data_IF_303791605615
#
_entry.id   IF_303791605615
#
_cell.length_a   1.000
_cell.length_b   1.000
_cell.length_c   1.000
_cell.angle_alpha   90.00
_cell.angle_beta   90.00
_cell.angle_gamma   90.00
#
_symmetry.space_group_name_H-M   'P 1'
#
loop_
_entity.id
_entity.type
_entity.pdbx_description
1 polymer ?
#
# COMPACT_ATOMS: atom_id res chain seq x y z
N UNK A 1 -8.25 -11.04 19.45
CA UNK A 1 -8.52 -10.48 18.33
C UNK A 1 -8.09 -10.74 16.79
N UNK A 2 -7.27 -11.87 16.51
CA UNK A 2 -7.73 -12.55 14.86
C UNK A 2 -8.87 -12.88 14.95
N UNK A 3 -9.63 -13.73 16.13
CA UNK A 3 -11.15 -13.97 15.84
C UNK A 3 -11.87 -12.51 15.59
N UNK A 4 -12.18 -11.50 16.19
CA UNK A 4 -12.56 -10.29 15.62
C UNK A 4 -12.53 -9.87 14.47
N UNK A 5 -11.19 -10.07 13.62
CA UNK A 5 -10.78 -10.05 12.42
C UNK A 5 -11.60 -10.78 11.28
N UNK A 6 -12.18 -12.09 11.92
CA UNK A 6 -12.35 -13.29 11.18
C UNK A 6 -13.35 -12.75 11.04
N UNK A 7 -13.94 -12.22 12.15
CA UNK A 7 -15.46 -12.02 12.26
C UNK A 7 -16.13 -10.97 11.04
N UNK A 8 -15.03 -9.78 10.32
CA UNK A 8 -15.07 -8.67 9.73
C UNK A 8 -15.01 -9.69 8.29
N UNK A 9 -14.04 -10.67 8.44
CA UNK A 9 -13.48 -10.98 6.94
C UNK A 9 -14.59 -11.74 6.78
N UNK A 10 -15.44 -12.39 7.48
CA UNK A 10 -16.07 -13.91 7.36
C UNK A 10 -18.03 -13.02 7.11
N UNK A 11 -18.28 -11.76 8.06
CA UNK A 11 -19.38 -10.71 7.62
C UNK A 11 -19.47 -10.04 5.66
N UNK A 12 -18.00 -9.59 5.69
CA UNK A 12 -17.31 -9.46 3.93
C UNK A 12 -17.99 -10.00 3.08
N UNK A 13 -16.84 -11.68 3.21
CA UNK A 13 -17.19 -12.20 2.12
C UNK A 13 -18.45 -13.11 2.09
N UNK A 14 -19.50 -12.99 3.22
CA UNK A 14 -20.57 -13.53 3.07
C UNK A 14 -21.80 -12.79 2.37
N UNK A 15 -21.44 -11.10 2.56
CA UNK A 15 -22.43 -10.37 1.89
C UNK A 15 -21.79 -10.35 -0.07
N UNK A 16 -20.52 -10.39 -0.32
CA UNK A 16 -19.94 -10.52 -1.62
C UNK A 16 -20.44 -12.00 -1.59
N UNK A 17 -20.73 -12.87 -1.12
CA UNK A 17 -21.14 -13.86 -1.38
C UNK A 17 -22.61 -14.34 -2.08
N UNK A 18 -23.44 -13.07 -1.68
CA UNK A 18 -25.17 -13.82 -1.38
C UNK A 18 -26.00 -13.93 -0.18
N UNK A 19 -25.27 -13.67 0.65
CA UNK A 19 -25.65 -13.99 1.68
C UNK A 19 -26.01 -12.96 2.47
N UNK A 20 -27.26 -13.03 3.45
CA UNK A 20 -27.93 -11.88 4.01
C UNK A 20 -26.64 -12.12 5.50
N UNK A 21 -26.75 -10.17 5.12
CA UNK A 21 -25.85 -9.99 6.78
C UNK A 21 -26.97 -8.83 7.82
N UNK A 22 -26.36 -9.50 8.88
CA UNK A 22 -26.70 -8.18 9.46
C UNK A 22 -26.20 -6.31 10.07
N UNK A 23 -26.72 -5.77 9.21
CA UNK A 23 -26.17 -4.46 9.81
C UNK A 23 -26.84 -3.37 10.20
N UNK A 24 -26.60 -2.49 10.92
CA UNK A 24 -27.26 -1.51 11.63
C UNK A 24 -28.86 -1.94 12.55
N UNK A 25 -28.98 -2.92 12.87
CA UNK A 25 -30.02 -3.13 12.95
C UNK A 25 -31.43 -3.91 11.71
N UNK A 26 -30.55 -3.75 10.82
CA UNK A 26 -31.51 -4.50 9.57
C UNK A 26 -30.67 -5.22 8.85
N UNK A 27 -31.14 -6.46 7.73
CA UNK A 27 -30.75 -7.63 7.28
C UNK A 27 -30.87 -7.21 6.10
N UNK A 28 -29.04 -6.82 5.07
CA UNK A 28 -29.18 -6.90 3.86
C UNK A 28 -28.49 -7.88 3.07
N UNK A 29 -28.69 -7.87 1.76
CA UNK A 29 -28.03 -8.53 0.70
C UNK A 29 -28.04 -8.09 -0.21
N UNK A 30 -26.82 -8.45 -1.11
CA UNK A 30 -26.54 -8.00 -2.04
C UNK A 30 -27.48 -8.50 -3.47
N UNK A 31 -28.50 -9.41 -3.80
CA UNK A 31 -29.07 -9.91 -4.38
C UNK A 31 -30.81 -9.53 -4.22
N UNK A 32 -30.64 -8.31 -3.37
CA UNK A 32 -31.88 -7.42 -3.55
C UNK A 32 -32.05 -6.36 -4.68
N UNK A 33 -30.65 -6.23 -4.88
CA UNK A 33 -31.05 -5.14 -6.51
C UNK A 33 -30.03 -6.10 -7.26
N UNK A 34 -30.45 -5.76 -8.92
CA UNK A 34 -29.81 -6.43 -9.81
C UNK A 34 -28.11 -5.85 -10.05
N UNK A 35 -27.85 -4.51 -9.35
CA UNK A 35 -26.67 -4.09 -9.64
C UNK A 35 -25.89 -3.81 -7.90
N UNK A 36 -26.59 -4.55 -7.08
CA UNK A 36 -25.76 -4.70 -5.30
C UNK A 36 -24.26 -4.60 -5.65
N UNK A 37 -24.15 -6.18 -6.49
CA UNK A 37 -22.86 -6.82 -6.42
C UNK A 37 -22.11 -6.28 -6.70
N UNK A 38 -22.10 -5.50 -8.46
CA UNK A 38 -21.12 -4.77 -8.78
C UNK A 38 -20.46 -3.49 -7.60
N UNK A 39 -22.02 -3.04 -7.23
CA UNK A 39 -21.63 -1.46 -6.66
C UNK A 39 -20.71 -2.11 -5.44
N UNK A 40 -21.32 -3.21 -4.63
CA UNK A 40 -20.40 -3.79 -3.41
C UNK A 40 -18.64 -3.97 -3.49
N UNK A 41 -18.78 -4.44 -4.47
CA UNK A 41 -17.04 -4.96 -5.36
C UNK A 41 -16.45 -3.51 -5.23
N UNK A 42 -16.96 -2.43 -6.09
CA UNK A 42 -16.53 -0.62 -6.12
C UNK A 42 -16.39 0.21 -4.70
N UNK A 43 -17.57 -0.26 -4.19
CA UNK A 43 -17.27 0.55 -2.66
C UNK A 43 -16.14 -0.16 -1.68
N UNK A 44 -16.28 -1.50 -1.46
CA UNK A 44 -15.77 -2.04 -0.79
C UNK A 44 -14.22 -2.06 -1.28
N UNK A 45 -13.57 -2.00 -2.41
CA UNK A 45 -12.31 -1.92 -2.90
C UNK A 45 -12.14 -0.16 -2.67
N UNK A 46 -12.92 0.87 -2.77
CA UNK A 46 -12.77 2.26 -2.68
C UNK A 46 -12.28 1.85 -1.29
N UNK A 47 -12.93 1.64 -0.47
CA UNK A 47 -13.01 1.42 1.63
C UNK A 47 -12.06 1.33 1.50
N UNK A 48 -10.85 0.00 1.09
CA UNK A 48 -9.77 -0.65 1.57
C UNK A 48 -8.74 0.96 1.30
N UNK A 49 -8.60 1.11 -0.07
CA UNK A 49 -7.62 2.12 -0.41
C UNK A 49 -8.14 3.50 0.45
N UNK A 50 -9.20 4.21 0.70
CA UNK A 50 -9.67 5.06 1.65
C UNK A 50 -9.29 4.59 3.52
N UNK A 51 -8.93 3.72 3.68
CA UNK A 51 -8.61 3.68 5.09
C UNK A 51 -6.76 2.90 5.10
N UNK A 52 -5.99 3.30 3.82
CA UNK A 52 -4.80 3.35 3.35
C UNK A 52 -4.57 4.96 3.30
N UNK A 53 -5.48 5.72 2.81
CA UNK A 53 -5.47 7.07 2.95
C UNK A 53 -5.81 7.91 4.51
N UNK A 54 -6.45 7.24 5.05
CA UNK A 54 -6.66 8.07 6.68
C UNK A 54 -5.93 7.66 7.75
N UNK A 55 -7.06 5.94 7.93
CA UNK A 55 -6.07 5.34 9.29
C UNK A 55 -4.94 4.46 9.32
N UNK A 56 -4.05 4.65 8.17
CA UNK A 56 -3.26 3.75 8.25
C UNK A 56 -2.19 5.24 7.77
N UNK A 57 -2.59 6.01 7.54
CA UNK A 57 -1.96 7.17 7.22
C UNK A 57 -1.60 8.19 8.45
N UNK A 58 -2.68 7.77 9.36
CA UNK A 58 -2.27 8.04 11.13
C UNK A 58 -1.65 7.22 12.03
N UNK A 59 -2.36 6.13 11.68
CA UNK A 59 -1.63 4.72 12.43
C UNK A 59 -0.88 3.28 11.42
N UNK A 60 0.45 3.32 11.24
CA UNK A 60 0.76 2.64 10.48
C UNK A 60 0.97 1.42 10.52
N UNK A 61 0.83 0.56 11.71
CA UNK A 61 0.39 -0.66 12.84
C UNK A 61 -0.94 -1.26 12.09
N UNK A 62 -1.70 -0.03 11.46
CA UNK A 62 -3.13 -0.58 11.56
C UNK A 62 -3.05 -1.52 9.78
N UNK A 63 -1.79 -1.54 8.92
CA UNK A 63 -1.60 -1.74 7.41
C UNK A 63 -1.99 -3.03 7.46
N UNK A 64 -1.18 -3.80 8.32
CA UNK A 64 -1.39 -5.65 8.30
C UNK A 64 -2.80 -6.05 8.41
N UNK A 65 -3.23 -5.66 9.93
CA UNK A 65 -4.78 -6.40 10.05
C UNK A 65 -5.64 -5.85 8.81
N UNK A 66 -5.47 -4.42 8.43
CA UNK A 66 -6.38 -3.93 7.07
C UNK A 66 -6.15 -4.87 5.46
N UNK A 67 -4.88 -5.34 5.28
CA UNK A 67 -3.89 -6.05 4.64
C UNK A 67 -4.44 -7.48 4.43
N UNK A 68 -4.71 -8.07 5.94
CA UNK A 68 -4.87 -9.52 5.56
C UNK A 68 -6.21 -10.10 5.39
N UNK A 69 -7.17 -8.93 5.73
CA UNK A 69 -8.91 -8.95 5.30
C UNK A 69 -8.51 -8.33 3.64
N UNK A 70 -8.17 -7.66 3.30
CA UNK A 70 -7.87 -7.35 1.61
C UNK A 70 -7.47 -8.33 1.03
N UNK A 71 -6.23 -8.93 1.07
CA UNK A 71 -6.08 -10.19 0.59
C UNK A 71 -6.25 -11.57 0.49
N UNK A 72 -6.91 -11.62 1.55
CA UNK A 72 -7.91 -12.83 2.04
C UNK A 72 -9.23 -12.97 1.07
N UNK A 73 -9.87 -11.52 0.68
CA UNK A 73 -11.31 -11.07 -0.07
C UNK A 73 -10.38 -11.30 -1.44
N UNK A 74 -9.91 -10.65 -1.27
CA UNK A 74 -8.86 -10.53 -3.08
C UNK A 74 -8.70 -12.30 -3.70
N UNK A 75 -7.84 -12.67 -2.77
CA UNK A 75 -7.85 -14.53 -2.89
C UNK A 75 -9.49 -15.05 -3.72
N UNK A 76 -10.65 -15.07 -2.71
CA UNK A 76 -11.72 -15.40 -3.01
C UNK A 76 -12.70 -14.87 -4.16
N UNK A 77 -12.60 -13.34 -4.26
CA UNK A 77 -13.40 -12.58 -5.30
C UNK A 77 -12.47 -11.40 -5.94
N UNK A 78 -11.79 -11.99 -7.09
CA UNK A 78 -10.93 -11.35 -7.40
C UNK A 78 -11.04 -10.10 -8.37
N UNK A 79 -12.05 -9.65 -8.58
CA UNK A 79 -12.49 -8.45 -9.21
C UNK A 79 -12.85 -7.24 -7.85
N UNK A 80 -12.59 -7.78 -7.01
CA UNK A 80 -12.47 -6.33 -5.44
C UNK A 80 -10.89 -6.18 -5.63
N UNK A 81 -9.79 -7.41 -5.96
CA UNK A 81 -8.44 -7.12 -6.30
C UNK A 81 -8.07 -5.30 -7.30
N UNK A 82 -8.66 -6.29 -8.40
CA UNK A 82 -8.46 -5.24 -9.79
C UNK A 82 -9.47 -4.12 -9.46
N UNK A 83 -10.16 -3.77 -8.70
CA UNK A 83 -11.18 -2.81 -7.75
C UNK A 83 -10.07 -1.92 -7.36
N UNK A 84 -9.49 -2.68 -5.96
CA UNK A 84 -8.16 -2.32 -5.36
C UNK A 84 -7.16 -1.46 -5.96
N UNK A 85 -6.88 -2.06 -6.95
CA UNK A 85 -6.00 -1.66 -7.46
C UNK A 85 -6.00 -0.55 -8.35
N UNK A 86 -6.95 -0.79 -9.21
CA UNK A 86 -7.89 0.60 -10.39
C UNK A 86 -7.98 2.06 -8.99
N UNK A 87 -8.51 2.05 -8.09
CA UNK A 87 -8.38 2.83 -7.17
C UNK A 87 -7.07 3.54 -6.35
N UNK A 88 -6.47 2.71 -6.10
CA UNK A 88 -5.12 2.33 -5.47
C UNK A 88 -3.99 3.29 -6.59
N UNK A 89 -4.08 2.83 -7.77
CA UNK A 89 -3.19 3.29 -8.88
C UNK A 89 -3.63 4.93 -9.09
N UNK A 90 -4.88 4.80 -9.45
CA UNK A 90 -6.01 6.22 -9.53
C UNK A 90 -5.56 7.33 -8.46
N UNK A 91 -5.56 7.14 -7.09
CA UNK A 91 -5.20 7.99 -5.74
C UNK A 91 -3.74 8.18 -5.34
N UNK A 92 -3.28 6.73 -5.61
CA UNK A 92 -1.46 6.98 -5.51
C UNK A 92 -0.85 6.62 -6.92
N UNK A 93 -0.64 7.13 -7.84
CA UNK A 93 -0.09 6.96 -9.45
C UNK A 93 1.63 6.58 -8.51
N UNK A 94 1.91 6.31 -7.77
CA UNK A 94 3.33 5.88 -7.58
C UNK A 94 3.03 4.42 -6.79
N UNK A 95 2.05 4.31 -6.67
CA UNK A 95 1.94 2.61 -6.65
C UNK A 95 2.25 2.19 -8.34
N UNK A 96 2.37 2.19 -8.95
CA UNK A 96 2.38 1.90 -10.27
C UNK A 96 3.71 2.26 -10.52
N UNK A 97 4.73 2.84 -9.88
CA UNK A 97 5.67 3.62 -10.33
C UNK A 97 5.83 4.35 -11.51
N UNK A 98 4.77 4.81 -11.54
CA UNK A 98 4.84 5.90 -12.41
C UNK A 98 4.58 7.36 -12.34
N UNK A 99 5.29 8.76 -12.71
CA UNK A 99 5.66 9.86 -12.44
C UNK A 99 4.76 10.66 -13.49
N UNK A 100 3.49 11.05 -13.46
CA UNK A 100 2.73 11.85 -14.31
C UNK A 100 3.66 12.77 -14.78
N UNK A 101 3.84 13.00 -16.00
CA UNK A 101 4.25 14.16 -16.90
C UNK A 101 2.90 15.04 -17.20
N UNK A 102 3.79 16.61 -17.10
CA UNK A 102 2.97 17.72 -17.82
C UNK A 102 2.81 17.62 -19.00
N UNK A 103 1.49 17.96 -19.62
CA UNK A 103 1.52 17.69 -20.84
C UNK A 103 1.18 19.13 -21.41
N UNK A 104 1.52 19.28 -22.68
CA UNK A 104 0.88 20.57 -22.84
C UNK A 104 -0.57 20.89 -23.78
N UNK A 105 -1.23 22.00 -22.44
CA UNK A 105 -2.68 22.53 -22.15
C UNK A 105 -3.38 21.85 -20.92
N UNK A 106 -2.15 21.05 -20.30
CA UNK A 106 -3.02 20.98 -19.04
C UNK A 106 -2.85 22.01 -17.77
N UNK A 107 -4.13 22.17 -17.43
CA UNK A 107 -4.09 23.25 -16.29
C UNK A 107 -3.40 22.61 -15.25
N UNK A 108 -2.54 23.27 -14.35
CA UNK A 108 -1.74 23.33 -13.09
C UNK A 108 -2.49 22.35 -11.66
N UNK A 109 -3.99 22.74 -11.91
CA UNK A 109 -4.68 22.05 -11.01
C UNK A 109 -5.07 20.83 -11.89
N UNK A 110 -5.04 20.76 -12.72
CA UNK A 110 -5.43 19.01 -13.13
C UNK A 110 -4.12 18.15 -13.49
N UNK A 111 -3.19 18.74 -13.88
CA UNK A 111 -1.59 18.06 -13.24
C UNK A 111 -1.63 17.76 -11.72
N UNK A 112 -2.09 18.62 -10.78
CA UNK A 112 -1.67 17.93 -9.28
C UNK A 112 -2.88 17.13 -8.87
N UNK A 113 -3.66 16.87 -9.27
CA UNK A 113 -5.30 15.56 -9.94
C UNK A 113 -4.29 14.56 -10.24
N UNK A 114 -3.77 14.81 -11.18
CA UNK A 114 -3.10 13.61 -11.59
C UNK A 114 -1.82 12.81 -10.86
N UNK A 115 -0.93 14.32 -10.42
CA UNK A 115 -0.38 14.01 -9.10
C UNK A 115 -0.68 12.99 -7.92
N UNK A 116 -2.22 13.31 -7.31
CA UNK A 116 -2.45 12.45 -7.05
C UNK A 116 -2.91 13.35 -5.80
N UNK A 117 -3.29 14.66 -5.85
CA UNK A 117 -3.02 16.07 -4.46
C UNK A 117 -4.84 16.27 -4.91
N UNK A 118 -5.25 16.48 -3.65
CA UNK A 118 -6.25 16.81 -3.14
C UNK A 118 -6.85 18.51 -3.41
N UNK A 119 -7.47 18.65 -4.18
CA UNK A 119 -7.97 19.86 -4.94
C UNK A 119 -9.18 20.18 -4.63
N UNK A 120 -9.53 21.28 -3.96
CA UNK A 120 -10.68 21.88 -3.39
C UNK A 120 -10.98 23.61 -3.38
N UNK A 121 -11.95 23.74 -3.99
CA UNK A 121 -11.93 25.19 -4.72
C UNK A 121 -10.49 25.68 -4.73
N UNK A 122 -9.89 25.13 -6.04
CA UNK A 122 -8.58 25.54 -6.19
C UNK A 122 -7.67 25.66 -5.15
N UNK A 123 -7.82 25.12 -4.17
CA UNK A 123 -6.48 25.12 -2.74
C UNK A 123 -6.61 24.16 -3.18
N UNK A 124 -4.99 23.76 -3.19
CA UNK A 124 -4.10 22.28 -3.23
C UNK A 124 -4.03 21.65 -1.82
N UNK A 125 -4.05 20.65 -1.44
CA UNK A 125 -3.40 20.32 -0.26
C UNK A 125 -2.08 20.60 0.15
N UNK A 126 -1.98 20.68 1.43
CA UNK A 126 -0.89 21.14 1.99
C UNK A 126 0.79 19.53 1.61
N UNK A 127 1.83 19.89 1.16
CA UNK A 127 2.97 18.60 1.08
C UNK A 127 2.65 17.49 2.24
N UNK A 128 2.77 18.04 3.31
CA UNK A 128 3.14 16.92 4.54
C UNK A 128 1.67 16.18 4.48
N UNK A 129 0.35 16.78 4.56
CA UNK A 129 -0.90 15.80 4.25
C UNK A 129 -1.00 14.74 2.98
N UNK A 130 -0.28 15.38 1.71
CA UNK A 130 -0.46 15.03 0.39
C UNK A 130 0.49 13.26 1.04
N UNK A 131 2.08 13.87 1.69
CA UNK A 131 2.82 12.81 2.14
C UNK A 131 2.80 11.69 2.85
N UNK A 132 1.66 12.04 3.68
CA UNK A 132 1.29 11.25 4.73
C UNK A 132 0.17 10.33 4.09
N UNK A 133 -0.86 10.59 2.99
CA UNK A 133 -1.54 10.15 2.64
C UNK A 133 -0.84 9.11 1.75
N UNK A 134 -0.04 9.26 0.88
CA UNK A 134 0.91 8.91 -0.37
C UNK A 134 1.35 7.52 0.87
N UNK A 135 1.81 7.52 1.75
CA UNK A 135 2.66 6.90 2.60
C UNK A 135 1.76 5.65 3.15
N UNK A 136 0.40 6.18 3.78
CA UNK A 136 -0.80 5.12 4.01
C UNK A 136 -1.18 4.07 2.86
N UNK A 137 -1.27 4.52 1.97
CA UNK A 137 -1.21 4.08 0.64
C UNK A 137 -0.44 2.76 0.27
N UNK A 138 1.13 3.36 0.70
CA UNK A 138 2.43 2.70 0.11
C UNK A 138 2.25 1.60 1.14
N UNK A 139 1.95 1.84 1.87
CA UNK A 139 2.20 0.53 3.39
C UNK A 139 0.84 0.03 3.30
N UNK A 140 -0.41 0.38 3.04
CA UNK A 140 -1.24 -0.72 2.55
C UNK A 140 -0.65 -1.54 1.63
N UNK A 141 0.04 -0.76 0.51
CA UNK A 141 0.11 -2.04 -0.80
C UNK A 141 1.07 -3.16 -0.54
N UNK A 142 2.33 -2.61 0.14
CA UNK A 142 3.44 -3.44 0.88
C UNK A 142 3.03 -4.19 1.65
N UNK A 143 1.96 -3.87 2.79
CA UNK A 143 1.35 -5.14 3.42
C UNK A 143 0.37 -6.59 2.68
N UNK A 144 -0.19 -5.76 1.40
CA UNK A 144 -1.00 -6.74 1.51
C UNK A 144 -0.48 -7.61 -0.14
N UNK A 145 0.74 -6.98 -0.57
CA UNK A 145 1.43 -8.16 -1.38
C UNK A 145 2.39 -9.19 -0.36
N UNK A 146 2.52 -9.28 0.73
CA UNK A 146 3.16 -9.59 1.86
C UNK A 146 2.41 -11.19 2.42
N UNK A 147 1.06 -10.56 2.95
CA UNK A 147 0.25 -10.95 3.99
C UNK A 147 -0.55 -12.15 3.15
N UNK A 148 -0.69 -13.44 3.47
CA UNK A 148 -1.65 -14.55 2.97
C UNK A 148 -3.02 -14.28 4.29
N UNK A 149 -4.28 -14.70 3.74
CA UNK A 149 -5.34 -14.66 4.64
C UNK A 149 -4.42 -16.37 5.36
N UNK A 150 -4.37 -16.78 6.52
CA UNK A 150 -4.27 -17.97 6.90
C UNK A 150 -5.56 -18.96 7.16
N UNK A 151 -6.72 -18.60 7.01
CA UNK A 151 -7.91 -19.34 7.33
C UNK A 151 -8.47 -20.21 6.09
N UNK A 152 -8.79 -21.33 5.51
CA UNK A 152 -9.48 -21.58 4.49
C UNK A 152 -8.65 -22.62 3.79
N UNK A 153 -8.63 -23.77 2.82
CA UNK A 153 -8.12 -24.44 2.11
C UNK A 153 -6.86 -23.03 0.81
N UNK A 154 -6.04 -23.04 1.05
CA UNK A 154 -5.06 -22.19 0.26
C UNK A 154 -4.80 -23.23 -1.01
N UNK A 155 -5.52 -23.03 -1.71
CA UNK A 155 -5.70 -23.57 -3.30
C UNK A 155 -4.72 -23.01 -4.32
N UNK A 156 -3.83 -22.21 -3.72
CA UNK A 156 -3.09 -21.17 -4.90
C UNK A 156 -2.11 -19.82 -4.23
N UNK A 157 -1.28 -19.43 -5.32
CA UNK A 157 -0.22 -18.45 -5.17
C UNK A 157 -1.16 -17.32 -4.65
N UNK A 158 -0.65 -16.29 -3.81
CA UNK A 158 -1.06 -15.02 -3.49
C UNK A 158 -1.58 -14.21 -4.66
N UNK A 159 -2.26 -13.77 -5.17
CA UNK A 159 -2.85 -13.11 -6.41
C UNK A 159 -2.21 -11.91 -6.76
N UNK A 160 -1.61 -11.14 -5.61
CA UNK A 160 -0.79 -10.00 -6.11
C UNK A 160 0.72 -10.21 -5.65
N UNK A 161 1.10 -11.00 -5.11
CA UNK A 161 2.60 -11.20 -4.79
C UNK A 161 3.38 -10.58 -4.46
N UNK A 162 4.34 -10.79 -3.41
CA UNK A 162 6.22 -10.39 -3.20
C UNK A 162 6.85 -9.91 -5.08
N UNK A 163 6.61 -11.06 -5.75
CA UNK A 163 7.41 -10.78 -7.23
C UNK A 163 6.35 -9.30 -8.10
N UNK A 164 5.80 -8.79 -7.88
CA UNK A 164 4.88 -7.10 -8.10
C UNK A 164 5.76 -6.30 -7.07
N UNK A 165 5.91 -6.42 -6.01
CA UNK A 165 6.92 -5.43 -5.12
C UNK A 165 8.56 -5.61 -5.69
N UNK A 166 8.81 -6.79 -5.78
CA UNK A 166 10.34 -6.55 -6.74
C UNK A 166 10.01 -5.71 -8.12
N UNK A 167 9.35 -6.09 -8.86
CA UNK A 167 9.18 -4.69 -10.12
C UNK A 167 9.11 -3.75 -9.37
N UNK A 168 7.74 -3.50 -8.26
CA UNK A 168 8.01 -1.78 -8.32
C UNK A 168 8.91 -1.25 -7.69
N UNK A 169 10.23 -2.30 -6.92
CA UNK A 169 10.83 -1.69 -6.31
C UNK A 169 12.31 -1.47 -7.54
N UNK A 170 12.73 -2.25 -8.40
CA UNK A 170 13.20 -2.37 -9.46
C UNK A 170 12.91 -0.78 -11.06
N UNK A 171 11.64 -0.93 -10.78
CA UNK A 171 11.19 0.06 -11.87
C UNK A 171 11.13 1.67 -11.11
N UNK A 172 10.88 1.55 -9.47
CA UNK A 172 10.93 2.79 -8.83
C UNK A 172 12.44 3.81 -9.05
N UNK A 173 13.68 2.53 -8.76
CA UNK A 173 14.82 3.04 -8.63
C UNK A 173 15.81 2.88 -9.94
N UNK A 174 14.84 2.37 -11.26
CA UNK A 174 15.36 2.78 -12.65
C UNK A 174 14.69 4.40 -13.20
N UNK A 175 14.04 4.80 -12.21
CA UNK A 175 13.96 6.31 -12.49
C UNK A 175 14.31 7.14 -12.11
N UNK A 176 14.59 8.68 -12.46
CA UNK A 176 15.00 9.34 -11.78
C UNK A 176 13.92 10.13 -10.74
N UNK A 177 14.50 10.07 -9.43
CA UNK A 177 13.88 10.31 -7.90
C UNK A 177 13.30 11.57 -7.75
N UNK A 178 12.09 11.74 -7.47
CA UNK A 178 11.33 12.99 -7.23
C UNK A 178 11.58 13.39 -5.58
N UNK A 179 12.18 14.55 -5.71
CA UNK A 179 12.53 15.34 -4.29
C UNK A 179 11.62 14.76 -3.03
N UNK A 180 11.43 15.00 -1.71
CA UNK A 180 10.53 14.13 -1.08
C UNK A 180 9.38 13.05 -0.70
N UNK A 181 8.79 13.08 -2.38
CA UNK A 181 7.97 11.77 -2.58
C UNK A 181 8.87 10.32 -2.77
N UNK A 182 9.80 10.43 -3.71
CA UNK A 182 10.54 9.37 -4.06
C UNK A 182 11.41 8.52 -2.47
N UNK A 183 11.92 9.35 -1.96
CA UNK A 183 12.44 8.97 -0.74
C UNK A 183 11.32 8.42 0.73
N UNK A 184 10.70 9.52 0.83
CA UNK A 184 9.37 8.37 1.56
C UNK A 184 8.84 7.79 1.33
N UNK A 185 8.43 7.39 -0.36
CA UNK A 185 7.63 5.91 -0.32
C UNK A 185 8.91 5.18 -0.36
N UNK A 186 9.86 4.67 -0.96
CA UNK A 186 10.94 3.64 -0.61
C UNK A 186 11.41 3.52 0.75
N UNK A 187 11.36 4.88 1.70
CA UNK A 187 11.33 4.50 3.55
C UNK A 187 10.40 3.57 3.56
N UNK A 188 9.18 4.16 3.47
CA UNK A 188 7.73 3.56 4.05
C UNK A 188 7.40 1.83 3.62
N UNK A 189 7.60 1.62 2.29
CA UNK A 189 7.83 0.39 1.15
C UNK A 189 8.78 -0.84 1.82
N UNK A 190 10.14 -0.47 2.40
CA UNK A 190 11.12 -0.93 2.92
C UNK A 190 11.04 -1.45 4.39
N UNK A 191 10.20 -0.28 5.00
CA UNK A 191 10.04 -0.98 6.69
C UNK A 191 8.94 -1.57 6.49
N UNK A 192 7.57 -2.01 5.54
CA UNK A 192 6.77 -2.74 5.82
C UNK A 192 6.67 -3.80 5.25
N UNK A 193 8.16 -3.86 4.01
CA UNK A 193 8.14 -5.21 2.96
C UNK A 193 9.76 -5.53 2.80
N UNK A 194 10.62 -5.17 3.50
CA UNK A 194 12.43 -5.12 3.09
C UNK A 194 12.17 -6.79 3.78
N UNK A 195 11.84 -6.85 4.98
CA UNK A 195 12.16 -8.18 5.83
C UNK A 195 11.61 -9.32 4.76
N UNK A 196 10.61 -9.16 3.98
CA UNK A 196 9.97 -10.25 3.41
C UNK A 196 10.39 -10.55 2.41
N UNK A 197 11.24 -9.27 1.54
CA UNK A 197 11.83 -9.54 0.73
C UNK A 197 13.37 -10.38 0.86
N UNK A 198 13.90 -9.66 1.92
CA UNK A 198 15.15 -10.46 2.31
C UNK A 198 14.83 -11.63 2.39
N UNK A 199 14.10 -12.41 2.93
CA UNK A 199 13.88 -13.47 3.20
C UNK A 199 13.23 -14.88 1.65
N UNK A 200 12.60 -14.18 0.81
CA UNK A 200 12.51 -14.57 -0.24
C UNK A 200 13.40 -14.16 -1.39
N UNK A 201 13.85 -13.10 -1.70
CA UNK A 201 15.17 -12.95 -2.74
C UNK A 201 16.78 -13.30 -2.23
N UNK A 202 16.66 -12.92 -1.16
CA UNK A 202 18.64 -13.21 0.03
C UNK A 202 19.34 -12.00 -0.67
N UNK A 203 20.36 -12.91 -1.54
CA UNK A 203 21.51 -11.99 -2.13
C UNK A 203 21.06 -10.85 -2.86
N UNK A 204 20.09 -11.49 -4.21
CA UNK A 204 19.27 -10.13 -4.71
C UNK A 204 18.66 -9.12 -4.07
N UNK A 205 18.12 -9.22 -3.00
CA UNK A 205 17.40 -8.04 -2.67
C UNK A 205 18.65 -6.98 -1.74
N UNK A 206 19.87 -7.39 -1.12
CA UNK A 206 21.20 -7.04 -0.86
C UNK A 206 21.99 -6.14 -1.87
N UNK A 207 22.04 -6.79 -3.00
CA UNK A 207 22.35 -5.84 -4.15
C UNK A 207 21.56 -5.03 -4.20
N UNK A 208 20.37 -4.89 -4.54
CA UNK A 208 19.27 -3.89 -4.62
C UNK A 208 19.51 -2.38 -3.47
N UNK A 209 19.92 -2.68 -2.55
CA UNK A 209 19.85 -2.17 -1.07
C UNK A 209 21.67 -1.76 -1.03
N UNK A 210 22.40 -1.92 -1.75
CA UNK A 210 23.49 -1.36 -2.30
C UNK A 210 23.45 -0.17 -3.48
N UNK A 211 23.01 -0.49 -4.29
CA UNK A 211 22.36 0.13 -5.52
C UNK A 211 21.38 1.06 -4.75
N UNK A 212 20.56 1.26 -4.22
CA UNK A 212 19.86 2.19 -3.20
C UNK A 212 21.07 3.20 -2.55
N UNK A 213 21.93 2.71 -1.12
CA UNK A 213 22.82 3.01 -1.12
C UNK A 213 23.82 4.04 -1.35
N UNK A 214 24.07 3.19 -2.83
CA UNK A 214 25.79 3.74 -3.14
C UNK A 214 25.36 4.59 -4.65
N UNK A 215 24.18 4.43 -5.20
CA UNK A 215 24.38 5.10 -6.31
C UNK A 215 22.92 6.12 -6.11
N UNK A 216 21.67 5.33 -5.45
CA UNK A 216 19.88 5.91 -5.74
C UNK A 216 19.71 7.65 -4.67
N UNK A 217 20.66 6.91 -3.23
CA UNK A 217 20.02 7.84 -2.48
C UNK A 217 21.20 9.22 -2.59
N UNK A 218 22.37 8.99 -2.93
CA UNK A 218 23.08 10.36 -3.97
C UNK A 218 22.40 11.54 -4.78
N UNK A 219 21.58 10.51 -5.93
CA UNK A 219 21.20 11.00 -6.77
C UNK A 219 19.70 12.14 -6.13
N UNK A 220 18.85 11.35 -5.17
CA UNK A 220 17.94 11.88 -3.93
C UNK A 220 18.69 13.11 -3.51
N UNK A 221 20.08 13.17 -2.57
CA UNK A 221 20.78 14.59 -2.36
C UNK A 221 20.76 15.69 -3.60
N UNK A 222 21.31 15.04 -4.42
CA UNK A 222 21.58 15.98 -5.75
C UNK A 222 20.28 16.86 -5.94
N UNK A 223 19.12 16.51 -5.68
CA UNK A 223 17.69 17.15 -6.00
C UNK A 223 17.27 17.54 -4.75
N UNK A 224 17.52 17.20 -3.84
CA UNK A 224 16.70 17.58 -2.40
C UNK A 224 17.52 18.81 -1.62
N UNK A 225 16.53 19.73 -2.07
CA UNK A 225 16.98 21.54 -1.00
C UNK A 225 17.39 21.04 0.54
N UNK A 226 17.86 22.12 0.69
CA UNK A 226 18.06 21.88 2.13
C UNK A 226 17.32 21.73 3.03
N UNK A 227 15.87 22.37 2.91
CA UNK A 227 14.83 22.61 3.73
C UNK A 227 13.43 21.05 3.80
N UNK A 228 14.14 20.25 2.50
CA UNK A 228 13.49 18.93 2.49
C UNK A 228 14.34 17.98 2.79
N UNK A 229 15.48 17.67 3.45
CA UNK A 229 15.85 16.73 3.80
C UNK A 229 15.42 15.48 4.74
N UNK A 230 14.41 15.40 5.44
CA UNK A 230 13.56 14.87 6.71
C UNK A 230 13.23 13.40 5.97
N UNK A 231 12.36 13.39 4.93
CA UNK A 231 12.34 12.17 4.41
C UNK A 231 14.10 11.42 3.80
N UNK A 232 14.84 12.04 3.38
CA UNK A 232 16.18 11.29 2.48
C UNK A 232 16.48 10.99 3.68
N UNK A 233 16.60 11.73 4.98
CA UNK A 233 17.41 11.09 6.42
C UNK A 233 16.99 10.28 6.98
N UNK A 234 15.52 9.98 6.93
CA UNK A 234 14.95 8.92 7.55
C UNK A 234 15.21 7.81 6.57
N UNK A 235 15.24 7.27 5.12
CA UNK A 235 15.79 6.84 4.13
C UNK A 235 17.57 6.04 4.13
N UNK A 236 18.06 6.95 4.63
CA UNK A 236 19.41 6.76 4.95
C UNK A 236 19.52 6.26 5.80
N UNK A 237 18.99 6.70 7.31
CA UNK A 237 19.16 6.15 8.16
C UNK A 237 18.86 4.90 8.29
N UNK A 238 17.30 4.84 7.71
CA UNK A 238 17.12 3.07 7.39
C UNK A 238 18.24 1.79 6.74
N UNK A 239 18.52 2.65 5.68
CA UNK A 239 19.42 1.63 4.69
C UNK A 239 20.76 1.24 5.27
N UNK A 240 20.92 2.39 5.92
CA UNK A 240 22.53 1.97 6.64
C UNK A 240 22.21 1.08 7.21
N UNK A 241 21.37 1.55 9.08
CA UNK A 241 21.07 0.61 10.25
C UNK A 241 21.16 -1.20 9.54
N UNK A 242 19.93 -1.29 8.37
CA UNK A 242 19.88 -2.48 7.52
C UNK A 242 20.99 -2.78 6.85
N UNK A 243 22.39 -2.27 6.41
CA UNK A 243 23.37 -2.63 5.71
C UNK A 243 24.05 -3.01 6.61
N UNK A 244 24.33 -2.42 7.99
CA UNK A 244 25.63 -2.60 9.44
C UNK A 244 25.15 -3.63 9.67
N UNK A 245 23.77 -3.73 10.20
CA UNK A 245 23.19 -5.13 10.94
C UNK A 245 23.21 -6.52 10.07
N UNK A 246 23.18 -6.28 8.58
CA UNK A 246 22.93 -7.10 7.85
C UNK A 246 21.05 -8.07 7.73
N UNK A 247 20.42 -6.96 8.24
CA UNK A 247 19.32 -7.57 8.78
C UNK A 247 18.11 -6.10 8.66
N UNK A 248 17.20 -6.72 8.06
CA UNK A 248 16.10 -5.86 8.00
C UNK A 248 14.86 -6.50 9.26
N UNK A 249 14.65 -5.14 10.10
CA UNK A 249 14.05 -5.64 11.28
C UNK A 249 12.57 -5.94 10.80
N UNK A 250 11.60 -6.83 11.33
CA UNK A 250 10.28 -7.62 11.55
C UNK A 250 9.17 -5.94 11.50
N UNK A 251 8.17 -5.66 10.42
CA UNK A 251 7.83 -3.86 10.70
C UNK A 251 7.03 -4.60 11.90
N UNK A 252 6.73 -3.07 12.57
CA UNK A 252 5.81 -3.10 13.62
C UNK A 252 4.51 -3.06 12.93
N UNK A 253 3.54 -3.69 14.09
CA UNK A 253 2.95 -4.42 13.80
C UNK A 253 2.11 -5.77 13.14
N UNK A 254 3.43 -6.18 12.52
CA UNK A 254 3.30 -7.57 12.12
C UNK A 254 2.27 -8.59 13.03
N UNK A 255 1.43 -9.36 12.43
CA UNK A 255 0.40 -10.01 12.94
C UNK A 255 1.28 -11.13 13.35
N UNK A 256 1.79 -11.86 14.78
CA UNK A 256 2.68 -12.25 14.96
C UNK A 256 1.43 -13.91 14.83
N UNK A 257 1.96 -14.61 15.53
CA UNK A 257 1.27 -16.32 15.31
C UNK A 257 0.02 -16.31 16.80
N UNK A 258 0.19 -15.31 17.58
CA UNK A 258 -0.50 -14.85 18.95
C UNK A 258 -1.74 -14.11 18.81
N UNK A 259 -1.18 -13.36 17.96
CA UNK A 259 -2.43 -12.28 17.04
C UNK A 259 -3.41 -13.10 16.83
N UNK A 260 -3.62 -14.32 15.87
CA UNK A 260 -4.25 -15.29 15.24
C UNK A 260 -4.92 -16.78 16.57
N UNK A 261 -4.53 -16.75 17.41
CA UNK A 261 -4.57 -17.50 18.50
C UNK A 261 -5.85 -16.43 19.43
N UNK A 262 -5.66 -15.38 19.37
CA UNK A 262 -6.55 -14.26 20.07
C UNK A 262 -7.96 -13.89 19.43
#
# INVERSE_FOLDING_TARGET
AGSKLREVYDKINNLLSGKSVHCGGQTVSVTQHPQGLNFVYYKLAEKFVHQGEEEIAAHHEAAFPIAAVASGIWEIHPRVGDLLLAHLHKKCPYSVPFYPALKEGTSMEEYQRKLGYKVNNSMVEDQDNFLKRMSGMIRLYAAVIQIQWPYGDKQGTHPHGLNYGWRWLAQILNMEPLADVTATLLFDFLEVCGNAFMKQYRSQFWKIMLVLQDEYIPRIETITSSGQKGSLMRLKQFVKTCMEEKKVPLPNGALQPSFWKS
#
